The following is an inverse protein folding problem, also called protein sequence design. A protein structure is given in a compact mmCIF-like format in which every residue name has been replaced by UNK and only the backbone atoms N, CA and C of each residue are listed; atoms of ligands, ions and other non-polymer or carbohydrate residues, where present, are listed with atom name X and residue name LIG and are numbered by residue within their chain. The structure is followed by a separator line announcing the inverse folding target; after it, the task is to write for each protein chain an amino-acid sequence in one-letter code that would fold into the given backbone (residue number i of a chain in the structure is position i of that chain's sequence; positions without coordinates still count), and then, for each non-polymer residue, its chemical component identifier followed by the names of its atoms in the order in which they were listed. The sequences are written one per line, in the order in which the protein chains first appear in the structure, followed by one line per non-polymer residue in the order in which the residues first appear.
data_IF_573774478016
#
_entry.id   IF_573774478016
#
_cell.length_a   1.000
_cell.length_b   1.000
_cell.length_c   1.000
_cell.angle_alpha   90.00
_cell.angle_beta   90.00
_cell.angle_gamma   90.00
#
_symmetry.space_group_name_H-M   'P 1'
#
loop_
_entity.id
_entity.type
_entity.pdbx_description
1 polymer ?
#
# COMPACT_ATOMS: atom_id res chain seq x y z
N UNK A 1 0.21 18.97 13.83
CA UNK A 1 0.55 18.31 12.98
C UNK A 1 -0.46 17.45 12.35
N UNK A 2 -1.68 17.51 11.68
CA UNK A 2 -2.51 16.89 11.14
C UNK A 2 -2.25 16.03 9.53
N UNK A 3 -2.11 14.72 9.70
CA UNK A 3 -1.67 14.15 8.47
C UNK A 3 -3.02 13.18 7.77
N UNK A 4 -2.90 13.68 5.88
CA UNK A 4 -3.32 12.49 5.55
C UNK A 4 -2.53 11.47 5.04
N UNK A 5 -2.84 9.76 4.80
CA UNK A 5 -1.75 8.63 4.49
C UNK A 5 -2.36 8.35 3.01
N UNK A 6 -1.85 8.44 2.21
CA UNK A 6 -1.67 8.03 1.03
C UNK A 6 -1.78 6.78 1.17
N UNK A 7 -2.51 5.92 1.11
CA UNK A 7 -2.79 4.62 1.47
C UNK A 7 -3.79 3.86 0.15
N UNK A 8 -2.92 2.65 0.11
CA UNK A 8 -3.30 1.51 -1.19
C UNK A 8 -3.85 0.21 -0.92
N UNK A 9 -3.71 -0.24 1.08
CA UNK A 9 -4.51 -0.96 1.56
C UNK A 9 -2.82 -2.19 1.52
N UNK A 10 -1.89 -2.31 0.77
CA UNK A 10 -0.22 -3.09 0.82
C UNK A 10 0.19 -2.46 2.11
N UNK A 11 1.42 -3.30 2.29
CA UNK A 11 2.08 -3.68 3.13
C UNK A 11 3.09 -1.78 3.65
N UNK A 12 3.24 -1.79 2.81
CA UNK A 12 4.37 -0.25 2.63
C UNK A 12 3.21 0.66 3.64
N UNK A 13 2.19 1.02 2.54
CA UNK A 13 1.18 2.22 3.21
C UNK A 13 0.33 1.99 4.55
N UNK A 14 0.67 0.54 4.70
CA UNK A 14 -0.05 0.38 6.01
C UNK A 14 0.75 0.62 7.45
N UNK A 15 2.20 0.24 6.98
CA UNK A 15 3.19 0.37 7.86
C UNK A 15 4.04 1.68 8.12
N UNK A 16 3.45 2.94 6.74
CA UNK A 16 3.89 4.29 6.94
C UNK A 16 2.68 4.79 7.79
N UNK A 17 1.58 4.39 7.71
CA UNK A 17 0.13 4.29 8.31
C UNK A 17 0.72 4.47 10.00
N UNK A 18 1.04 3.38 10.66
CA UNK A 18 1.58 2.88 11.48
C UNK A 18 3.07 4.02 12.27
N UNK A 19 3.67 4.30 11.46
CA UNK A 19 4.90 5.50 11.81
C UNK A 19 4.09 6.25 11.70
N UNK A 20 3.58 7.09 11.24
CA UNK A 20 2.22 8.46 11.03
C UNK A 20 1.72 8.67 12.29
N UNK A 21 1.34 7.80 12.76
CA UNK A 21 0.61 7.84 13.96
C UNK A 21 1.21 8.02 15.51
N UNK A 22 2.37 7.75 15.57
CA UNK A 22 3.71 7.56 16.52
C UNK A 22 4.10 9.70 16.17
N UNK A 23 3.88 10.07 15.18
CA UNK A 23 4.65 11.66 15.60
C UNK A 23 3.49 12.57 15.28
N UNK A 24 2.44 12.18 14.98
CA UNK A 24 1.26 13.13 14.31
C UNK A 24 -0.06 12.59 14.32
N UNK A 25 -1.20 13.28 14.61
CA UNK A 25 -2.71 13.29 14.23
C UNK A 25 -2.77 12.77 12.68
N UNK A 26 -3.09 11.24 12.74
CA UNK A 26 -3.35 10.52 11.01
C UNK A 26 -5.11 10.78 11.52
N UNK A 27 -5.88 11.71 9.91
CA UNK A 27 -7.05 12.13 10.06
C UNK A 27 -7.65 11.50 8.95
N UNK A 28 -7.49 11.29 7.40
CA UNK A 28 -8.08 10.47 6.85
C UNK A 28 -6.75 9.35 5.94
N UNK A 29 -7.74 8.82 5.50
CA UNK A 29 -6.98 7.98 4.64
C UNK A 29 -7.10 8.39 2.94
N UNK A 30 -6.40 8.06 1.95
CA UNK A 30 -6.72 9.02 0.40
C UNK A 30 -6.02 7.58 -0.33
N UNK A 31 -6.92 7.85 -1.59
CA UNK A 31 -6.94 6.32 -1.76
C UNK A 31 -6.90 6.32 -3.28
N UNK A 32 -5.98 6.41 -4.51
CA UNK A 32 -6.36 6.45 -5.75
C UNK A 32 -6.59 5.56 -6.32
N UNK A 33 -7.96 5.36 -7.48
CA UNK A 33 -8.26 4.25 -7.84
C UNK A 33 -8.00 4.24 -9.15
N UNK A 34 -6.94 3.75 -10.15
CA UNK A 34 -6.72 3.91 -11.42
C UNK A 34 -7.56 2.65 -12.42
N UNK A 35 -7.90 3.29 -13.44
CA UNK A 35 -8.44 1.96 -14.47
C UNK A 35 -7.58 1.59 -14.89
N UNK A 36 -6.43 2.44 -15.30
CA UNK A 36 -4.60 1.81 -15.74
C UNK A 36 -4.15 0.29 -14.68
N UNK A 37 -4.90 -0.97 -15.40
CA UNK A 37 -3.91 -2.05 -14.22
C UNK A 37 -2.55 -2.22 -14.40
N UNK A 38 -1.66 -1.15 -15.36
CA UNK A 38 -0.12 -0.64 -15.38
C UNK A 38 -0.01 0.25 -14.81
N UNK A 39 -0.36 1.55 -14.25
CA UNK A 39 -0.03 2.79 -13.40
C UNK A 39 1.32 2.04 -13.21
N UNK A 40 1.86 3.39 -13.25
CA UNK A 40 3.26 3.25 -12.41
C UNK A 40 3.28 3.95 -11.14
N UNK A 41 2.35 4.47 -11.04
CA UNK A 41 2.15 5.10 -9.48
C UNK A 41 1.00 4.82 -8.51
N UNK A 42 0.19 3.65 -8.99
CA UNK A 42 -1.21 3.66 -8.13
C UNK A 42 -1.46 1.85 -8.21
N UNK A 43 -0.99 1.43 -6.80
CA UNK A 43 -1.21 -0.22 -6.25
C UNK A 43 -2.74 -0.56 -7.14
N UNK A 44 -2.78 -1.32 -7.76
CA UNK A 44 -3.80 -1.74 -8.57
C UNK A 44 -4.90 -3.28 -8.16
N UNK A 45 -4.39 -4.09 -7.29
CA UNK A 45 -4.67 -5.38 -6.47
C UNK A 45 -5.25 -5.22 -5.53
N UNK A 46 -6.78 -5.35 -5.43
CA UNK A 46 -7.78 -5.51 -4.22
C UNK A 46 -7.79 -4.40 -3.81
N UNK A 47 -7.57 -2.94 -4.51
CA UNK A 47 -7.54 -1.57 -4.27
C UNK A 47 -9.28 -1.29 -3.91
N UNK A 48 -10.13 -2.02 -3.91
CA UNK A 48 -11.38 -2.29 -3.49
C UNK A 48 -11.50 -2.29 -1.75
N UNK A 49 -10.20 -3.38 -1.61
CA UNK A 49 -10.21 -4.00 -0.02
C UNK A 49 -9.76 -2.22 1.28
N UNK A 50 -9.73 -1.43 0.39
CA UNK A 50 -8.96 -0.43 1.17
C UNK A 50 -10.27 0.44 2.62
N UNK A 51 -11.58 -0.06 1.62
CA UNK A 51 -12.84 0.76 2.12
C UNK A 51 -13.00 0.03 3.33
N UNK A 52 -13.13 -1.50 3.29
CA UNK A 52 -12.54 -2.48 4.73
C UNK A 52 -11.56 -2.21 4.90
N UNK A 53 -10.27 -1.54 4.70
CA UNK A 53 -9.27 -1.40 5.97
C UNK A 53 -9.39 -0.15 6.40
N UNK A 54 -10.22 0.87 5.86
CA UNK A 54 -10.66 1.80 6.17
C UNK A 54 -11.61 1.85 7.87
N UNK A 55 -12.73 1.43 6.99
CA UNK A 55 -13.66 0.88 7.98
C UNK A 55 -13.33 0.08 9.71
N UNK A 56 -12.41 -0.70 9.46
CA UNK A 56 -11.07 -1.52 9.88
C UNK A 56 -10.50 -0.76 11.40
N UNK A 57 -10.01 0.27 10.44
CA UNK A 57 -9.03 1.47 11.42
C UNK A 57 -10.02 2.32 11.91
N UNK A 58 -11.13 2.64 11.39
CA UNK A 58 -12.41 3.69 11.99
C UNK A 58 -11.53 5.35 11.46
N UNK A 59 -11.20 4.99 10.32
CA UNK A 59 -10.74 6.31 9.38
C UNK A 59 -11.47 6.91 8.28
N UNK A 60 -11.79 7.91 8.57
CA UNK A 60 -12.51 8.24 6.91
C UNK A 60 -11.65 8.21 5.89
N UNK A 61 -12.11 8.02 4.55
CA UNK A 61 -11.36 7.25 3.36
C UNK A 61 -11.95 8.02 2.23
N UNK A 62 -10.63 9.20 1.13
CA UNK A 62 -11.17 10.05 0.41
C UNK A 62 -10.81 8.86 -0.27
N UNK A 63 -12.01 8.43 -1.17
CA UNK A 63 -11.23 7.47 -2.92
C UNK A 63 -11.66 8.27 -4.05
N UNK A 64 -10.97 8.67 -5.11
CA UNK A 64 -10.33 9.68 -6.03
C UNK A 64 -10.63 8.44 -7.30
N UNK A 65 -11.45 8.11 -7.77
CA UNK A 65 -11.15 7.55 -9.48
C UNK A 65 -10.14 8.69 -10.60
N UNK A 66 -9.18 7.45 -11.23
CA UNK A 66 -8.43 8.65 -12.26
C UNK A 66 -8.23 7.76 -13.53
N UNK A 67 -8.43 8.16 -14.84
CA UNK A 67 -7.81 6.99 -15.73
C UNK A 67 -6.54 6.10 -16.02
N UNK A 68 -5.37 6.90 -15.04
CA UNK A 68 -4.47 6.88 -15.13
C UNK A 68 -3.07 6.48 -15.76
N UNK A 69 -3.85 7.58 -16.77
CA UNK A 69 -3.43 8.76 -17.83
C UNK A 69 -1.68 9.45 -17.31
N UNK A 70 -0.81 9.32 -17.55
CA UNK A 70 0.52 9.65 -17.22
C UNK A 70 0.13 11.30 -16.98
N UNK A 71 0.58 11.93 -16.14
CA UNK A 71 0.78 13.54 -15.70
C UNK A 71 -0.97 13.95 -15.27
N UNK A 72 -2.14 13.54 -15.97
CA UNK A 72 -3.45 13.54 -15.59
C UNK A 72 -3.74 12.39 -13.92
N UNK A 73 -3.01 11.83 -14.30
CA UNK A 73 -3.06 11.10 -12.58
C UNK A 73 -2.63 11.49 -11.42
N UNK A 74 -1.59 12.63 -11.83
CA UNK A 74 -1.02 13.65 -11.11
C UNK A 74 -2.23 14.56 -10.66
N UNK A 75 -2.69 15.21 -11.31
CA UNK A 75 -3.52 16.52 -11.55
C UNK A 75 -4.80 15.68 -10.74
N UNK A 76 -5.23 14.78 -10.40
CA UNK A 76 -6.18 13.75 -9.63
C UNK A 76 -6.16 13.75 -8.42
N UNK A 77 -4.55 12.93 -8.48
CA UNK A 77 -3.92 12.72 -7.00
C UNK A 77 -4.03 14.29 -6.11
N UNK A 78 -3.11 15.44 -6.30
CA UNK A 78 -3.46 16.57 -6.10
C UNK A 78 -4.70 17.07 -5.88
N UNK A 79 -6.21 16.75 -6.74
CA UNK A 79 -7.16 17.19 -5.89
C UNK A 79 -7.71 16.38 -4.99
N UNK A 80 -7.28 14.75 -4.86
CA UNK A 80 -7.92 14.41 -3.65
C UNK A 80 -7.16 14.88 -2.18
N UNK A 81 -5.91 15.27 -2.38
CA UNK A 81 -4.90 15.89 -1.62
C UNK A 81 -5.82 17.45 -0.63
N UNK A 82 -6.19 17.86 -2.05
CA UNK A 82 -6.75 19.53 -2.49
C UNK A 82 -7.92 18.92 -0.91
N UNK A 83 -9.04 18.13 -1.49
CA UNK A 83 -9.95 17.26 -0.79
C UNK A 83 -10.06 16.70 0.38
N UNK A 84 -8.69 16.16 0.77
CA UNK A 84 -8.67 15.92 2.15
C UNK A 84 -8.01 17.08 3.50
N UNK A 85 -7.53 18.38 2.35
CA UNK A 85 -7.00 19.75 3.02
C UNK A 85 -8.66 20.33 3.58
N UNK A 86 -9.59 20.01 2.87
CA UNK A 86 -10.59 20.78 3.37
C UNK A 86 -11.51 20.35 4.16
N UNK A 87 -11.39 18.75 4.13
CA UNK A 87 -12.47 18.01 4.68
C UNK A 87 -11.92 17.87 5.86
N UNK A 88 -10.43 17.17 6.35
CA UNK A 88 -10.28 16.89 7.27
C UNK A 88 -9.15 17.86 7.68
N UNK A 89 -8.76 18.91 7.40
CA UNK A 89 -7.78 19.89 7.48
C UNK A 89 -6.08 19.27 8.10
N UNK A 90 -5.87 18.51 6.89
CA UNK A 90 -4.40 18.27 6.67
C UNK A 90 -3.41 18.81 6.55
N UNK A 91 -2.35 19.52 7.20
CA UNK A 91 -1.54 19.94 7.00
C UNK A 91 0.28 19.08 6.71
N UNK A 92 -0.42 17.93 6.00
CA UNK A 92 0.87 17.34 5.20
C UNK A 92 -0.12 15.72 4.84
N UNK A 93 0.67 15.20 3.80
CA UNK A 93 0.51 13.68 3.55
C UNK A 93 1.75 12.79 3.98
N UNK A 94 1.60 11.63 4.12
CA UNK A 94 2.48 10.57 4.89
C UNK A 94 2.12 9.72 3.71
N UNK A 95 3.70 9.32 3.40
CA UNK A 95 3.31 8.15 1.66
C UNK A 95 4.24 6.89 1.97
N UNK A 96 3.95 5.85 1.56
CA UNK A 96 4.77 4.52 1.65
C UNK A 96 5.97 4.12 0.97
N UNK A 97 5.97 5.39 0.57
CA UNK A 97 7.79 5.42 -1.01
C UNK A 97 8.64 4.69 0.25
N UNK A 98 8.82 3.24 -0.70
CA UNK A 98 10.72 3.42 0.41
C UNK A 98 11.75 3.95 -0.43
N UNK A 99 11.88 3.32 -1.36
CA UNK A 99 12.67 3.56 -2.26
C UNK A 99 12.44 4.22 -3.98
N UNK A 100 11.30 4.47 -4.46
CA UNK A 100 10.89 5.11 -5.82
C UNK A 100 10.93 6.64 -5.81
N UNK A 101 12.14 6.96 -6.20
CA UNK A 101 12.47 8.42 -6.78
C UNK A 101 11.48 8.78 -7.05
N UNK A 102 11.05 8.04 -8.33
CA UNK A 102 9.85 8.79 -9.08
C UNK A 102 8.30 8.96 -8.57
N UNK A 103 8.29 8.50 -7.81
CA UNK A 103 6.97 8.60 -7.10
C UNK A 103 7.59 9.06 -6.06
N UNK A 104 8.30 9.24 -4.64
CA UNK A 104 8.76 10.63 -4.14
C UNK A 104 8.61 11.61 -4.67
N UNK A 105 9.60 12.11 -5.74
CA UNK A 105 9.48 13.37 -6.35
C UNK A 105 8.32 14.13 -6.87
N UNK A 106 7.55 13.29 -7.53
CA UNK A 106 5.76 13.69 -7.99
C UNK A 106 5.29 13.86 -6.76
N UNK A 107 4.60 13.36 -5.52
CA UNK A 107 4.14 13.54 -4.38
C UNK A 107 4.80 14.64 -3.61
N UNK A 108 6.00 14.76 -3.61
CA UNK A 108 6.65 16.09 -2.98
C UNK A 108 6.05 17.47 -3.84
N UNK A 109 6.31 17.64 -5.58
CA UNK A 109 6.47 18.33 -5.55
C UNK A 109 4.60 19.27 -6.05
N UNK A 110 3.96 17.95 -5.75
CA UNK A 110 2.68 18.06 -5.45
C UNK A 110 2.41 18.72 -3.96
N UNK A 111 2.71 18.33 -3.32
CA UNK A 111 2.92 18.72 -1.79
C UNK A 111 3.28 20.35 -1.57
N UNK A 112 4.15 20.64 -2.93
CA UNK A 112 5.01 21.43 -2.59
C UNK A 112 4.08 22.64 -2.70
N UNK A 113 3.14 22.36 -4.18
CA UNK A 113 2.20 23.20 -4.79
C UNK A 113 1.17 23.48 -4.20
N UNK A 114 0.87 22.71 -3.11
CA UNK A 114 -0.60 22.61 -2.14
C UNK A 114 0.20 23.42 -0.97
N UNK A 115 1.38 23.76 -0.43
CA UNK A 115 1.86 24.27 0.58
C UNK A 115 1.72 23.42 1.61
N UNK A 116 1.68 21.95 1.83
CA UNK A 116 1.66 21.04 2.96
C UNK A 116 3.01 20.27 2.91
N UNK A 117 2.87 19.50 4.02
CA UNK A 117 3.97 18.62 4.12
C UNK A 117 3.92 17.27 3.66
N UNK A 118 5.08 17.19 3.06
CA UNK A 118 5.22 15.50 2.40
C UNK A 118 6.39 14.99 3.63
N UNK A 119 5.39 13.90 3.94
CA UNK A 119 6.71 12.58 5.02
C UNK A 119 6.39 11.34 4.27
N UNK A 120 7.47 10.95 4.60
CA UNK A 120 8.13 9.32 3.97
C UNK A 120 8.73 8.39 4.79
N UNK A 121 8.13 8.12 6.10
CA UNK A 121 8.61 7.39 7.03
C UNK A 121 9.25 6.15 7.14
N UNK A 122 8.91 5.30 5.74
CA UNK A 122 9.73 4.71 5.11
C UNK A 122 11.10 4.77 4.00
N UNK A 123 11.01 5.78 4.06
CA UNK A 123 12.22 6.40 2.91
C UNK A 123 13.56 5.83 2.96
N UNK A 124 14.43 5.06 2.47
CA UNK A 124 15.47 4.86 2.04
C UNK A 124 16.34 3.71 3.35
N UNK A 125 14.44 2.76 3.87
CA UNK A 125 14.79 1.92 5.11
C UNK A 125 15.49 0.71 4.26
N UNK A 126 16.27 0.00 5.20
CA UNK A 126 16.19 -1.28 4.56
C UNK A 126 15.49 -2.62 4.33
N UNK A 127 15.30 -2.83 3.31
CA UNK A 127 13.96 -4.05 2.84
C UNK A 127 13.95 -5.00 3.48
N UNK A 128 14.81 -5.27 3.65
CA UNK A 128 14.64 -6.93 4.86
C UNK A 128 14.07 -6.35 6.31
N UNK A 129 15.17 -5.81 7.11
CA UNK A 129 14.08 -4.61 8.38
C UNK A 129 12.78 -4.17 7.89
N UNK A 130 12.14 -3.90 7.20
CA UNK A 130 10.81 -3.46 6.70
C UNK A 130 9.85 -4.73 6.80
N UNK A 131 10.35 -6.26 6.36
CA UNK A 131 9.53 -7.33 6.29
C UNK A 131 9.49 -7.66 7.66
N UNK A 132 10.47 -7.65 8.54
CA UNK A 132 11.00 -8.09 9.77
C UNK A 132 9.86 -7.37 10.30
N UNK A 133 10.14 -6.54 10.17
CA UNK A 133 9.04 -5.33 11.17
C UNK A 133 7.68 -5.27 11.28
N UNK A 134 7.09 -5.35 9.94
CA UNK A 134 5.57 -5.99 9.22
C UNK A 134 5.68 -7.64 10.23
N UNK A 135 6.44 -8.52 9.87
CA UNK A 135 6.27 -9.81 10.65
C UNK A 135 6.18 -9.33 12.25
N UNK A 136 7.09 -9.11 12.79
CA UNK A 136 6.81 -8.69 14.12
C UNK A 136 6.15 -7.94 14.77
N UNK A 137 5.38 -6.92 14.15
CA UNK A 137 4.33 -5.86 14.91
C UNK A 137 2.99 -6.86 14.22
N UNK A 138 3.04 -8.29 14.13
CA UNK A 138 1.84 -9.26 13.73
C UNK A 138 0.84 -8.66 12.58
N UNK A 139 1.41 -7.80 11.57
CA UNK A 139 0.63 -7.70 10.17
C UNK A 139 -0.04 -8.80 9.73
N UNK A 140 -0.80 -8.91 9.39
CA UNK A 140 -0.93 -9.94 8.40
C UNK A 140 -1.59 -9.64 6.85
N UNK A 141 -0.19 -9.44 6.36
CA UNK A 141 -0.02 -9.23 5.25
C UNK A 141 -0.18 -10.76 4.34
N UNK A 142 -0.99 -10.30 3.45
CA UNK A 142 -0.65 -11.42 1.84
C UNK A 142 -0.22 -10.91 0.50
N UNK A 143 0.73 -12.00 -0.03
CA UNK A 143 0.77 -11.35 -1.88
C UNK A 143 -0.58 -11.35 -2.11
N UNK A 144 -0.58 -10.20 -3.18
CA UNK A 144 -1.71 -9.81 -4.09
C UNK A 144 -1.14 -10.16 -5.23
N UNK A 145 -0.27 -9.78 -5.64
CA UNK A 145 0.48 -10.03 -7.14
C UNK A 145 1.67 -10.46 -6.86
N UNK A 146 2.39 -11.24 -8.50
CA UNK A 146 3.41 -10.83 -8.16
C UNK A 146 4.16 -11.00 -10.12
N UNK A 147 5.14 -10.62 -10.31
CA UNK A 147 5.52 -9.77 -11.92
C UNK A 147 6.85 -10.08 -12.08
N UNK A 148 7.19 -10.86 -11.38
CA UNK A 148 8.57 -11.33 -11.67
C UNK A 148 9.30 -12.56 -11.47
N UNK A 149 10.45 -13.30 -12.71
CA UNK A 149 10.72 -14.17 -12.39
C UNK A 149 11.58 -14.22 -11.12
N UNK A 150 11.36 -15.47 -10.34
CA UNK A 150 10.74 -16.91 -10.63
C UNK A 150 9.66 -17.02 -9.73
N UNK A 151 8.96 -15.72 -9.53
CA UNK A 151 7.86 -16.13 -8.50
C UNK A 151 6.87 -16.59 -9.10
N UNK A 152 5.83 -17.04 -8.79
CA UNK A 152 4.71 -17.96 -9.80
C UNK A 152 3.31 -18.11 -8.79
N UNK A 153 2.37 -18.55 -9.51
CA UNK A 153 1.28 -18.90 -9.01
C UNK A 153 1.07 -19.55 -7.16
N UNK A 154 2.36 -19.84 -7.08
CA UNK A 154 2.22 -20.58 -5.55
C UNK A 154 2.54 -19.46 -4.62
N UNK A 155 2.89 -18.12 -5.07
CA UNK A 155 3.10 -16.90 -3.76
C UNK A 155 2.16 -16.41 -3.66
N UNK A 156 1.14 -15.97 -4.17
CA UNK A 156 0.21 -15.73 -4.36
C UNK A 156 -1.13 -16.08 -3.31
N UNK A 157 -1.63 -15.22 -2.39
CA UNK A 157 -2.66 -15.47 -1.81
C UNK A 157 -1.64 -16.26 0.02
N UNK A 158 -0.53 -16.15 -0.44
CA UNK A 158 0.23 -16.37 0.56
C UNK A 158 0.32 -15.52 1.87
N UNK A 159 0.05 -16.08 3.27
CA UNK A 159 0.74 -14.97 4.56
C UNK A 159 2.25 -14.85 4.43
N UNK A 160 2.62 -13.35 4.27
CA UNK A 160 4.09 -13.20 4.42
C UNK A 160 4.11 -13.31 6.20
N UNK A 161 5.09 -14.29 6.45
CA UNK A 161 5.32 -14.91 8.15
C UNK A 161 7.13 -14.58 8.08
N UNK A 162 7.85 -14.99 8.86
CA UNK A 162 9.18 -15.81 9.20
C UNK A 162 9.64 -16.36 8.34
N UNK A 163 8.73 -17.51 7.78
CA UNK A 163 9.49 -18.23 6.50
C UNK A 163 9.34 -18.05 5.31
N UNK A 164 8.30 -16.88 4.69
CA UNK A 164 8.08 -16.32 3.66
C UNK A 164 9.34 -15.26 3.51
N UNK A 165 9.25 -14.43 4.40
CA UNK A 165 10.48 -13.49 4.58
C UNK A 165 11.79 -14.14 3.73
N UNK A 166 12.32 -15.34 4.59
CA UNK A 166 13.21 -15.56 4.48
C UNK A 166 13.56 -16.27 3.17
N UNK A 167 12.29 -17.23 2.38
CA UNK A 167 12.51 -17.25 0.71
C UNK A 167 12.37 -16.04 0.07
N UNK A 168 11.85 -14.98 0.08
CA UNK A 168 11.87 -14.20 -0.47
C UNK A 168 13.31 -13.32 -0.43
N UNK A 169 14.29 -13.55 0.77
CA UNK A 169 15.31 -12.82 0.88
C UNK A 169 16.81 -13.38 -0.28
N UNK A 170 16.32 -14.83 0.11
CA UNK A 170 17.14 -15.83 -0.87
C UNK A 170 16.83 -15.70 -2.71
N UNK A 171 15.10 -15.40 -3.11
CA UNK A 171 15.06 -14.77 -3.78
C UNK A 171 16.00 -13.46 -4.50
N UNK A 172 16.11 -12.87 -4.29
CA UNK A 172 16.80 -11.45 -4.08
C UNK A 172 18.28 -11.60 -4.32
N UNK A 173 19.03 -12.59 -3.27
CA UNK A 173 20.40 -13.29 -3.43
C UNK A 173 20.55 -13.61 -4.92
N UNK A 174 19.76 -14.40 -5.20
CA UNK A 174 20.20 -15.47 -6.31
C UNK A 174 19.10 -14.71 -7.66
N UNK A 175 18.48 -13.82 -7.76
CA UNK A 175 17.82 -13.35 -9.32
C UNK A 175 17.83 -11.73 -8.73
N UNK A 176 18.25 -11.17 -7.64
CA UNK A 176 18.34 -9.73 -7.75
C UNK A 176 16.58 -9.44 -7.81
N UNK A 177 15.93 -9.53 -7.05
CA UNK A 177 14.46 -9.47 -7.39
C UNK A 177 14.73 -8.78 -5.32
N UNK A 178 13.76 -7.30 -5.48
CA UNK A 178 13.18 -6.94 -4.48
C UNK A 178 12.28 -7.59 -3.60
N UNK A 179 13.23 -7.94 -2.26
CA UNK A 179 12.16 -8.99 -1.49
C UNK A 179 11.26 -8.52 -0.90
N UNK A 180 11.38 -6.96 -0.90
CA UNK A 180 9.62 -5.95 -0.15
C UNK A 180 9.20 -5.82 -1.85
N UNK A 181 9.38 -6.35 -2.84
CA UNK A 181 8.87 -5.79 -3.81
C UNK A 181 8.42 -4.73 -5.01
N UNK A 182 9.63 -3.88 -4.18
CA UNK A 182 10.08 -2.15 -4.54
C UNK A 182 10.07 -2.24 -6.20
N UNK A 183 9.89 -1.71 -6.95
CA UNK A 183 9.27 -1.60 -8.53
C UNK A 183 8.71 -2.62 -8.92
N UNK A 184 7.53 -2.81 -8.34
CA UNK A 184 6.44 -3.77 -8.76
C UNK A 184 6.32 -5.64 -8.94
N UNK A 185 7.31 -5.58 -8.36
CA UNK A 185 7.58 -7.40 -8.36
C UNK A 185 6.46 -8.04 -7.60
N UNK A 186 6.29 -7.65 -6.60
CA UNK A 186 5.17 -8.19 -5.19
C UNK A 186 4.49 -7.27 -4.93
N UNK A 187 3.19 -7.53 -4.89
CA UNK A 187 2.04 -6.34 -4.55
C UNK A 187 1.36 -7.32 -3.62
N UNK A 188 1.12 -6.52 -2.52
CA UNK A 188 0.12 -7.01 -1.44
C UNK A 188 -1.10 -6.58 -0.92
N UNK A 189 -1.80 -7.19 0.48
CA UNK A 189 -2.87 -6.74 0.87
C UNK A 189 -2.98 -6.76 2.18
N UNK A 190 -2.73 -6.15 3.17
CA UNK A 190 -3.42 -6.25 4.54
C UNK A 190 -4.72 -7.09 5.37
N UNK A 191 -4.82 -7.69 5.41
CA UNK A 191 -6.07 -8.01 5.73
C UNK A 191 -6.36 -7.68 7.56
N UNK A 192 -5.33 -7.66 8.44
CA UNK A 192 -4.98 -6.84 10.13
C UNK A 192 -3.86 -6.69 10.21
N UNK A 193 -4.20 -5.66 11.50
CA UNK A 193 -2.77 -5.03 11.81
C UNK A 193 -2.65 -4.54 13.15
N UNK A 194 -2.09 -3.81 13.79
CA UNK A 194 -2.05 -3.62 15.09
C UNK A 194 -2.87 -2.49 15.64
N UNK A 195 -2.76 -1.42 14.13
CA UNK A 195 -3.99 0.00 14.78
C UNK A 195 -5.84 -0.60 14.27
N UNK A 196 -6.06 -1.79 13.71
CA UNK A 196 -6.81 -1.96 13.07
C UNK A 196 -7.71 -2.53 14.40
N UNK A 197 -8.74 -1.89 14.25
CA UNK A 197 -10.00 -2.36 15.28
C UNK A 197 -10.54 -3.86 15.11
N UNK A 198 -10.77 -4.26 13.58
CA UNK A 198 -11.38 -5.15 13.28
C UNK A 198 -10.73 -5.97 12.47
N UNK A 199 -10.80 -7.23 12.07
CA UNK A 199 -9.69 -8.32 10.42
C UNK A 199 -10.68 -8.08 9.78
N UNK A 200 -10.24 -8.28 8.64
CA UNK A 200 -10.80 -8.59 7.48
C UNK A 200 -10.69 -9.77 6.89
N UNK A 201 -11.70 -10.89 7.26
CA UNK A 201 -11.74 -12.09 6.26
C UNK A 201 -12.05 -12.42 5.27
N UNK A 202 -11.66 -12.60 4.36
CA UNK A 202 -11.71 -13.31 2.92
C UNK A 202 -12.66 -14.20 3.13
N UNK A 203 -13.72 -14.28 2.07
CA UNK A 203 -14.75 -15.19 1.74
C UNK A 203 -14.73 -16.10 0.91
N UNK A 204 -14.48 -15.03 0.14
CA UNK A 204 -14.52 -15.67 -1.79
C UNK A 204 -12.94 -14.73 -2.36
N UNK A 205 -12.13 -16.11 -2.96
CA UNK A 205 -10.83 -15.51 -3.77
C UNK A 205 -10.88 -16.25 -5.04
N UNK A 206 -10.12 -15.72 -5.96
CA UNK A 206 -9.42 -16.44 -7.23
C UNK A 206 -7.96 -15.76 -7.10
N UNK A 207 -7.31 -16.62 -7.99
CA UNK A 207 -6.43 -16.60 -8.60
C UNK A 207 -5.82 -16.77 -10.40
N UNK A 208 -5.62 -15.20 -10.78
CA UNK A 208 -5.04 -15.60 -11.93
C UNK A 208 -4.00 -15.36 -12.34
N UNK A 209 -3.09 -16.77 -12.81
CA UNK A 209 -2.08 -16.23 -13.65
C UNK A 209 -1.07 -16.80 -14.22
N UNK A 210 -0.56 -16.25 -15.14
CA UNK A 210 0.49 -16.82 -16.16
C UNK A 210 1.78 -17.11 -16.03
N UNK A 211 2.64 -17.87 -15.63
CA UNK A 211 3.94 -17.47 -15.65
C UNK A 211 4.50 -17.17 -14.59
N UNK A 212 5.76 -15.94 -14.54
CA UNK A 212 5.73 -15.35 -13.62
C UNK A 212 5.00 -14.20 -13.58
N UNK A 213 3.72 -14.20 -14.03
CA UNK A 213 2.43 -12.73 -13.34
C UNK A 213 1.46 -13.37 -13.26
N UNK A 214 0.47 -12.71 -11.74
CA UNK A 214 -0.30 -13.65 -11.33
C UNK A 214 -1.08 -12.53 -10.60
N UNK A 215 -2.17 -12.54 -10.08
CA UNK A 215 -2.89 -11.28 -8.99
C UNK A 215 -3.79 -12.72 -8.33
N UNK A 216 -3.63 -12.67 -7.13
CA UNK A 216 -4.56 -12.80 -6.20
C UNK A 216 -5.96 -11.90 -5.68
N UNK A 217 -7.15 -12.22 -6.41
CA UNK A 217 -8.72 -11.17 -6.06
C UNK A 217 -8.93 -11.69 -4.93
N UNK A 218 -9.53 -10.88 -4.14
CA UNK A 218 -10.39 -10.64 -3.13
C UNK A 218 -11.78 -10.40 -4.01
N UNK A 219 -12.79 -11.64 -4.03
CA UNK A 219 -14.14 -10.97 -4.33
C UNK A 219 -15.15 -10.83 -3.61
N UNK A 220 -15.24 -11.82 -2.36
CA UNK A 220 -16.10 -11.52 -1.39
C UNK A 220 -15.05 -11.19 0.59
N UNK A 221 -15.03 -10.40 1.13
CA UNK A 221 -14.49 -10.44 2.47
C UNK A 221 -15.34 -9.33 3.18
N UNK A 222 -15.27 -9.46 4.43
CA UNK A 222 -16.31 -8.99 5.79
C UNK A 222 -15.16 -8.51 6.54
N UNK A 223 -15.57 -7.70 7.65
CA UNK A 223 -14.65 -7.68 8.62
C UNK A 223 -15.49 -8.58 10.15
N UNK A 224 -14.84 -8.74 10.55
CA UNK A 224 -14.82 -9.19 11.71
C UNK A 224 -14.39 -9.01 13.36
N UNK A 225 -14.64 -10.02 14.46
CA UNK A 225 -13.82 -9.28 15.69
C UNK A 225 -12.52 -9.08 15.60
N UNK A 226 -11.54 -8.75 16.50
CA UNK A 226 -9.73 -8.96 16.61
C UNK A 226 -10.21 -10.03 17.25
#
# INVERSE_FOLDING_TARGET
MRLGVLFSGGKDSTLALHKAVEKAEVTCLITIVSDNKESYMFHTPNIDVTVLQAEALGLPLIRKMTKGEPEEELEDLKAAIAQAMNDFQIDGVATGAVESVYQATRIQEICNRLGIWCVNPLWKRNQKELLEEIVAEGFVTVISGVFAYPLDKKWLGKKIDKVLVKKLLVLSQEYGLSPSGEGGEIETTVLDAPLFKKKIEILDSEVEAKGNSGVFRIKQARLTGK
#
